data_IF_673016929177
#
_entry.id   IF_673016929177
#
_cell.length_a   1.000
_cell.length_b   1.000
_cell.length_c   1.000
_cell.angle_alpha   90.00
_cell.angle_beta   90.00
_cell.angle_gamma   90.00
#
_symmetry.space_group_name_H-M   'P 1'
#
loop_
_entity.id
_entity.type
_entity.pdbx_description
1 polymer ?
#
# COMPACT_ATOMS: atom_id res chain seq x y z
N UNK A 1 39.84 10.97 -70.34
CA UNK A 1 38.75 11.21 -69.72
C UNK A 1 38.92 10.27 -67.70
N UNK A 2 39.94 10.93 -66.68
CA UNK A 2 40.40 10.07 -65.51
C UNK A 2 38.86 10.81 -64.89
N UNK A 3 38.32 9.68 -64.71
CA UNK A 3 37.18 9.65 -63.11
C UNK A 3 37.36 10.04 -61.87
N UNK A 4 37.37 11.18 -61.31
CA UNK A 4 37.89 10.89 -59.66
C UNK A 4 36.88 10.65 -58.80
N UNK A 5 37.64 9.99 -58.29
CA UNK A 5 36.74 8.13 -57.07
C UNK A 5 36.66 9.49 -55.96
N UNK A 6 34.90 9.56 -56.43
CA UNK A 6 34.74 10.88 -54.75
C UNK A 6 35.27 9.98 -53.42
N UNK A 7 35.69 10.04 -52.71
CA UNK A 7 35.75 9.96 -51.25
C UNK A 7 34.71 10.02 -50.45
N UNK A 8 33.82 8.92 -49.99
CA UNK A 8 32.61 8.89 -49.27
C UNK A 8 33.08 9.40 -48.01
N UNK A 9 34.35 9.09 -47.40
CA UNK A 9 34.70 9.09 -46.11
C UNK A 9 33.70 10.13 -45.15
N UNK A 10 33.80 11.73 -45.56
CA UNK A 10 32.65 12.79 -44.81
C UNK A 10 31.55 12.22 -44.69
N UNK A 11 30.90 11.98 -45.85
CA UNK A 11 29.51 11.49 -45.44
C UNK A 11 29.30 10.48 -44.53
N UNK A 12 29.76 9.50 -44.19
CA UNK A 12 30.33 8.13 -43.12
C UNK A 12 30.23 8.95 -41.55
N UNK A 13 30.91 10.14 -41.34
CA UNK A 13 31.15 10.62 -40.29
C UNK A 13 30.12 11.27 -40.34
N UNK A 14 29.69 11.81 -40.85
CA UNK A 14 28.29 13.14 -40.65
C UNK A 14 27.48 11.79 -40.35
N UNK A 15 27.00 10.73 -40.97
CA UNK A 15 25.71 9.85 -41.12
C UNK A 15 25.84 9.25 -38.89
N UNK A 16 27.09 8.87 -38.88
CA UNK A 16 27.28 8.44 -37.28
C UNK A 16 27.04 9.55 -36.29
N UNK A 17 26.90 10.86 -36.69
CA UNK A 17 27.33 11.98 -35.65
C UNK A 17 25.82 12.15 -35.90
N UNK A 18 24.53 11.93 -36.87
CA UNK A 18 23.23 11.96 -36.90
C UNK A 18 22.66 10.92 -36.09
N UNK A 19 23.24 9.63 -36.62
CA UNK A 19 22.96 8.66 -35.53
C UNK A 19 22.90 9.02 -33.57
N UNK A 20 23.96 9.68 -33.43
CA UNK A 20 24.60 9.75 -31.94
C UNK A 20 23.44 11.04 -31.55
N UNK A 21 23.02 11.67 -32.37
CA UNK A 21 22.04 12.65 -31.48
C UNK A 21 20.74 12.38 -31.73
N UNK A 22 20.23 10.99 -32.29
CA UNK A 22 18.74 10.95 -32.81
C UNK A 22 19.07 9.47 -31.16
N UNK A 23 20.04 9.24 -31.15
CA UNK A 23 19.89 8.03 -29.79
C UNK A 23 19.78 8.94 -28.24
N UNK A 24 20.91 10.03 -28.53
CA UNK A 24 20.63 11.29 -27.46
C UNK A 24 19.01 11.49 -27.27
N UNK A 25 18.64 12.35 -27.85
CA UNK A 25 17.08 12.32 -28.14
C UNK A 25 16.32 11.42 -27.77
N UNK A 26 16.37 10.37 -28.46
CA UNK A 26 15.41 8.95 -27.82
C UNK A 26 15.51 8.56 -26.49
N UNK A 27 17.04 8.83 -25.71
CA UNK A 27 17.16 8.58 -24.55
C UNK A 27 16.92 9.37 -23.45
N UNK A 28 16.76 10.56 -23.64
CA UNK A 28 16.00 11.71 -23.16
C UNK A 28 14.45 11.64 -22.91
N UNK A 29 13.73 10.93 -23.79
CA UNK A 29 12.12 11.06 -24.74
C UNK A 29 11.70 9.89 -23.55
N UNK A 30 13.17 8.22 -23.31
CA UNK A 30 12.47 7.54 -22.35
C UNK A 30 12.73 8.02 -21.33
N UNK A 31 14.23 8.76 -20.92
CA UNK A 31 14.07 8.99 -19.16
C UNK A 31 12.72 10.04 -19.07
N UNK A 32 12.15 10.90 -19.93
CA UNK A 32 11.43 12.29 -19.36
C UNK A 32 9.80 11.12 -19.39
N UNK A 33 9.84 10.11 -20.21
CA UNK A 33 8.56 9.62 -20.03
C UNK A 33 8.57 8.38 -18.82
N UNK A 34 9.59 8.28 -18.36
CA UNK A 34 9.92 7.16 -17.86
C UNK A 34 10.59 8.26 -16.43
N UNK A 35 10.15 9.15 -15.94
CA UNK A 35 9.90 9.87 -14.86
C UNK A 35 9.07 9.18 -14.01
N UNK A 36 8.91 8.36 -13.53
CA UNK A 36 8.13 7.90 -12.55
C UNK A 36 7.66 8.96 -11.86
N UNK A 37 6.71 9.72 -11.90
CA UNK A 37 6.13 10.85 -10.99
C UNK A 37 5.83 9.30 -9.93
N UNK A 38 6.52 9.08 -8.98
CA UNK A 38 6.34 9.00 -7.21
C UNK A 38 5.75 10.34 -6.91
N UNK A 39 5.02 10.34 -6.18
CA UNK A 39 4.71 11.10 -5.15
C UNK A 39 4.56 12.66 -5.28
N UNK A 40 3.77 13.51 -5.12
CA UNK A 40 3.01 14.66 -4.79
C UNK A 40 3.53 15.32 -3.45
N UNK A 41 5.17 15.06 -3.12
CA UNK A 41 5.79 15.39 -2.35
C UNK A 41 6.79 16.16 -2.20
N UNK A 42 6.88 16.34 -3.62
CA UNK A 42 8.43 17.28 -4.24
C UNK A 42 8.55 19.00 -3.60
N UNK A 43 7.03 19.22 -2.89
CA UNK A 43 6.98 20.62 -2.11
C UNK A 43 6.72 20.86 -0.93
N UNK A 44 7.21 19.82 -0.09
CA UNK A 44 6.97 20.05 1.53
C UNK A 44 7.93 19.65 2.33
N UNK A 45 8.53 20.96 3.02
CA UNK A 45 9.54 20.98 3.42
C UNK A 45 10.12 19.93 4.27
N UNK A 46 11.13 19.34 4.05
CA UNK A 46 11.67 18.13 4.58
C UNK A 46 11.37 17.91 6.10
N UNK A 47 11.09 18.78 7.20
CA UNK A 47 11.22 19.18 8.59
C UNK A 47 9.53 18.89 8.70
N UNK A 48 9.09 19.55 7.82
CA UNK A 48 7.06 19.09 7.85
C UNK A 48 6.93 18.02 7.57
N UNK A 49 7.52 17.43 7.06
CA UNK A 49 7.71 15.35 6.58
C UNK A 49 8.07 14.90 7.73
N UNK A 50 9.13 14.76 8.48
CA UNK A 50 9.67 14.37 9.39
C UNK A 50 8.43 14.48 10.76
N UNK A 51 8.01 15.95 10.68
CA UNK A 51 7.06 15.81 12.29
C UNK A 51 5.87 15.17 11.86
N UNK A 52 5.09 15.35 10.54
CA UNK A 52 4.23 14.54 10.13
C UNK A 52 4.39 12.84 10.18
N UNK A 53 5.60 12.39 10.19
CA UNK A 53 5.85 11.02 10.26
C UNK A 53 6.02 10.95 11.61
N UNK A 54 6.57 11.45 12.19
CA UNK A 54 7.07 11.54 13.68
C UNK A 54 5.11 11.24 14.41
N UNK A 55 4.64 12.56 14.38
CA UNK A 55 2.85 12.67 15.00
C UNK A 55 2.22 10.79 14.34
N UNK A 56 2.28 10.02 13.00
CA UNK A 56 1.93 8.72 12.72
C UNK A 56 2.03 7.96 13.15
N UNK A 57 3.61 8.23 13.55
CA UNK A 57 4.35 6.93 14.37
C UNK A 57 3.91 7.26 15.86
N UNK A 58 3.50 8.41 16.28
CA UNK A 58 3.13 8.32 17.93
C UNK A 58 1.95 8.03 17.93
N UNK A 59 0.95 8.20 16.69
CA UNK A 59 -0.64 7.88 17.13
C UNK A 59 -0.80 6.52 16.72
N UNK A 60 0.09 5.70 15.91
CA UNK A 60 0.13 4.00 15.71
C UNK A 60 0.58 3.24 16.25
N UNK A 61 1.20 3.81 17.31
CA UNK A 61 2.16 3.37 18.49
C UNK A 61 1.23 3.71 19.93
N UNK A 62 0.61 4.67 20.19
CA UNK A 62 -0.72 5.02 20.73
C UNK A 62 -1.71 3.89 20.94
N UNK A 63 -2.76 3.60 19.43
CA UNK A 63 -3.29 2.60 19.31
C UNK A 63 -2.65 1.30 19.42
N UNK A 64 -1.46 0.77 19.20
CA UNK A 64 -1.21 -0.52 19.17
C UNK A 64 -0.88 -0.72 20.60
N UNK A 65 -0.68 0.00 21.88
CA UNK A 65 -0.48 -0.06 22.79
C UNK A 65 -1.73 -0.38 23.80
N UNK A 66 -2.75 0.00 22.68
CA UNK A 66 -4.34 -0.33 23.54
C UNK A 66 -4.89 -1.32 22.60
N UNK A 67 -4.65 -1.73 21.40
CA UNK A 67 -5.25 -2.85 21.06
C UNK A 67 -4.51 -3.55 20.39
N UNK A 68 -4.32 -5.15 20.11
CA UNK A 68 -4.00 -5.98 19.50
C UNK A 68 -5.06 -5.86 17.84
N UNK A 69 -4.74 -5.73 17.11
CA UNK A 69 -5.70 -6.01 15.59
C UNK A 69 -5.11 -7.20 14.59
N UNK A 70 -6.44 -8.09 14.47
CA UNK A 70 -6.20 -9.28 14.26
C UNK A 70 -6.86 -9.30 13.10
N UNK A 71 -6.54 -10.25 12.58
CA UNK A 71 -7.55 -10.64 10.92
C UNK A 71 -7.54 -11.88 10.37
N UNK A 72 -8.64 -12.29 9.99
CA UNK A 72 -9.10 -13.65 10.00
C UNK A 72 -10.40 -13.49 8.46
N UNK A 73 -9.74 -14.82 7.44
CA UNK A 73 -10.39 -14.96 6.78
C UNK A 73 -11.44 -16.07 6.78
N UNK A 74 -11.62 -16.67 7.56
CA UNK A 74 -12.09 -18.18 8.44
C UNK A 74 -13.14 -17.77 9.47
N UNK A 75 -12.86 -16.27 10.17
CA UNK A 75 -14.04 -16.33 10.90
C UNK A 75 -13.41 -16.62 12.18
N UNK A 76 -12.43 -17.66 12.58
CA UNK A 76 -12.23 -17.84 14.30
C UNK A 76 -11.08 -16.22 14.42
N UNK A 77 -12.03 -15.52 15.32
CA UNK A 77 -10.61 -14.62 15.79
C UNK A 77 -9.83 -15.03 17.00
N UNK A 78 -9.66 -16.05 17.75
CA UNK A 78 -8.78 -16.48 18.97
C UNK A 78 -7.40 -16.51 18.28
N UNK A 79 -7.65 -17.38 17.02
CA UNK A 79 -6.16 -18.02 16.76
C UNK A 79 -5.65 -17.26 15.40
N UNK A 80 -6.81 -16.22 15.19
CA UNK A 80 -6.33 -14.96 14.58
C UNK A 80 -5.17 -14.65 14.61
N UNK A 81 -4.26 -13.87 13.32
CA UNK A 81 -2.70 -13.55 13.29
C UNK A 81 -2.84 -12.28 13.91
N UNK A 82 -2.27 -12.07 14.77
CA UNK A 82 -1.78 -10.31 15.12
C UNK A 82 -0.76 -9.45 14.29
N UNK A 83 -2.07 -8.42 13.37
CA UNK A 83 -0.89 -7.71 12.25
C UNK A 83 -0.32 -7.20 12.97
N UNK A 84 1.06 -6.78 12.11
CA UNK A 84 1.98 -5.91 12.57
C UNK A 84 1.90 -4.43 12.02
N UNK A 85 2.20 -3.29 12.71
CA UNK A 85 2.47 -1.80 11.86
C UNK A 85 3.04 -1.85 10.69
N UNK A 86 2.38 -1.39 9.74
CA UNK A 86 3.18 -1.27 8.73
C UNK A 86 4.17 -0.65 7.96
N UNK A 87 4.63 0.18 8.92
CA UNK A 87 5.72 1.04 8.85
C UNK A 87 7.17 -0.14 8.59
N UNK A 88 6.58 -1.15 8.99
CA UNK A 88 7.76 -2.37 8.72
C UNK A 88 7.58 -3.38 7.72
N UNK A 89 8.60 -3.17 7.13
CA UNK A 89 8.40 -4.02 5.52
C UNK A 89 8.44 -5.59 5.41
N UNK A 90 7.03 -5.87 5.31
CA UNK A 90 6.30 -7.53 4.82
C UNK A 90 6.57 -7.60 3.63
N UNK A 91 7.84 -8.13 2.80
CA UNK A 91 8.08 -8.40 1.58
C UNK A 91 6.71 -9.30 1.24
N UNK A 92 6.65 -9.32 -0.06
CA UNK A 92 5.26 -10.51 -0.51
C UNK A 92 5.41 -11.89 -0.49
N UNK A 93 4.88 -12.74 0.17
CA UNK A 93 5.07 -14.34 0.20
C UNK A 93 5.51 -14.47 -0.96
N UNK A 94 6.73 -15.44 -0.94
CA UNK A 94 6.85 -16.30 -2.17
C UNK A 94 5.77 -17.75 -2.30
N UNK A 95 5.55 -18.43 -1.56
CA UNK A 95 4.33 -19.55 -1.10
C UNK A 95 2.96 -19.04 -0.90
N UNK A 96 1.89 -19.90 -1.60
CA UNK A 96 0.79 -19.59 -1.71
C UNK A 96 0.39 -20.06 -0.15
N UNK A 97 -0.54 -19.18 0.51
CA UNK A 97 -0.99 -19.50 1.86
C UNK A 97 -1.81 -20.78 1.69
N UNK A 98 -1.40 -21.55 2.70
CA UNK A 98 -2.26 -23.10 2.98
C UNK A 98 -3.52 -22.43 3.71
N UNK A 99 -3.45 -21.45 4.70
CA UNK A 99 -4.94 -21.14 5.66
C UNK A 99 -5.59 -20.22 5.39
N UNK A 100 -4.29 -19.23 6.35
CA UNK A 100 -4.70 -18.03 6.95
C UNK A 100 -3.87 -17.28 5.55
N UNK A 101 -5.15 -15.55 5.24
CA UNK A 101 -4.67 -14.92 4.40
C UNK A 101 -5.22 -16.02 2.75
N UNK A 102 -5.57 -17.23 2.77
CA UNK A 102 -6.50 -17.57 1.24
C UNK A 102 -7.67 -16.93 0.77
N UNK A 103 -7.81 -16.29 0.28
CA UNK A 103 -9.25 -15.65 0.08
C UNK A 103 -9.95 -17.43 -0.91
N UNK A 104 -11.21 -17.17 -0.26
CA UNK A 104 -11.91 -18.47 -1.37
C UNK A 104 -12.69 -18.21 -2.29
N UNK A 105 -12.06 -17.99 -3.26
CA UNK A 105 -12.81 -17.26 -4.74
C UNK A 105 -14.14 -15.81 -4.34
N UNK A 106 -15.01 -16.77 -4.92
CA UNK A 106 -16.06 -15.68 -5.27
C UNK A 106 -17.14 -15.19 -3.85
N UNK A 107 -16.90 -15.89 -2.58
CA UNK A 107 -17.35 -15.47 -1.33
C UNK A 107 -16.76 -15.65 -0.56
N UNK A 108 -15.49 -14.82 -0.80
CA UNK A 108 -14.80 -14.38 0.14
C UNK A 108 -15.28 -13.27 1.44
N UNK A 109 -14.95 -13.63 2.52
CA UNK A 109 -15.17 -13.04 4.09
C UNK A 109 -14.28 -12.25 4.75
N UNK A 110 -13.77 -11.47 4.83
CA UNK A 110 -12.86 -10.63 5.74
C UNK A 110 -12.99 -10.17 7.15
N UNK A 111 -12.70 -10.77 8.31
CA UNK A 111 -12.94 -9.89 9.40
C UNK A 111 -11.76 -9.51 10.30
N UNK A 112 -12.28 -8.46 10.66
CA UNK A 112 -11.21 -7.77 11.36
C UNK A 112 -11.44 -7.60 12.84
N UNK A 113 -10.57 -8.11 14.00
CA UNK A 113 -10.46 -8.27 15.44
C UNK A 113 -10.41 -6.63 16.36
N UNK A 114 -10.61 -6.23 16.92
CA UNK A 114 -9.85 -5.18 17.69
C UNK A 114 -9.75 -5.54 19.31
N UNK A 115 -8.59 -6.07 19.67
CA UNK A 115 -8.68 -7.01 21.16
C UNK A 115 -7.80 -6.21 21.98
N UNK A 116 -8.91 -5.17 23.14
CA UNK A 116 -8.39 -4.18 24.01
C UNK A 116 -7.04 -4.90 24.55
N UNK A 117 -5.88 -4.58 25.01
CA UNK A 117 -5.14 -5.30 25.92
C UNK A 117 -5.36 -4.93 27.18
N UNK A 118 -5.52 -5.81 28.02
CA UNK A 118 -5.82 -5.57 29.50
C UNK A 118 -4.44 -4.92 29.55
N UNK A 119 -5.01 -3.86 30.99
CA UNK A 119 -3.97 -2.88 31.70
C UNK A 119 -3.59 -1.89 30.70
N UNK A 120 -4.11 -0.45 30.96
CA UNK A 120 -3.34 0.59 32.27
C UNK A 120 -4.52 1.85 32.58
N UNK A 121 -4.74 1.39 34.11
CA UNK A 121 -5.88 2.91 34.69
C UNK A 121 -5.59 4.21 33.70
N UNK A 122 -4.24 4.93 33.69
CA UNK A 122 -3.92 6.06 33.26
C UNK A 122 -3.80 6.12 31.49
N UNK A 123 -3.85 5.21 30.88
CA UNK A 123 -4.18 5.64 29.44
C UNK A 123 -5.34 6.25 28.52
N UNK A 124 -5.37 6.91 27.52
CA UNK A 124 -6.34 7.98 26.78
C UNK A 124 -7.17 6.79 26.61
N UNK A 125 -8.57 7.17 27.11
CA UNK A 125 -9.42 6.25 26.06
C UNK A 125 -9.43 6.60 25.08
N UNK A 126 -9.22 5.57 23.39
CA UNK A 126 -9.70 6.06 22.05
C UNK A 126 -10.87 4.72 22.33
N UNK A 127 -11.43 5.16 21.45
CA UNK A 127 -12.56 4.64 20.61
C UNK A 127 -12.41 4.23 18.90
N UNK A 128 -12.52 3.64 18.43
CA UNK A 128 -12.68 3.16 17.28
C UNK A 128 -14.38 3.74 16.30
N UNK A 129 -14.29 4.42 15.10
CA UNK A 129 -15.40 5.42 14.76
C UNK A 129 -15.52 4.36 13.51
N UNK A 130 -14.68 3.74 12.73
CA UNK A 130 -14.38 3.27 11.11
C UNK A 130 -13.80 2.25 11.06
N UNK A 131 -13.52 1.41 10.15
CA UNK A 131 -12.94 0.65 9.51
C UNK A 131 -12.96 0.79 7.96
N UNK A 132 -12.20 0.64 7.14
CA UNK A 132 -12.17 1.05 5.72
C UNK A 132 -10.77 -0.10 5.45
N UNK A 133 -11.31 -0.70 4.62
CA UNK A 133 -10.59 -1.54 4.12
C UNK A 133 -10.25 -1.73 2.58
N UNK A 134 -9.10 -1.42 1.66
CA UNK A 134 -8.62 -1.28 0.43
C UNK A 134 -7.79 -2.46 -0.01
N UNK A 135 -7.95 -3.12 -0.75
CA UNK A 135 -6.57 -3.87 -1.50
C UNK A 135 -6.22 -3.12 -2.43
N UNK A 136 -4.81 -3.43 -2.40
CA UNK A 136 -4.04 -2.92 -3.65
C UNK A 136 -3.15 -3.96 -4.41
N UNK A 137 -3.20 -3.97 -5.43
CA UNK A 137 -2.38 -5.12 -6.34
C UNK A 137 -1.12 -3.98 -7.11
N UNK A 138 -0.18 -4.57 -7.24
CA UNK A 138 0.53 -3.54 -8.38
C UNK A 138 0.17 -4.54 -9.67
N UNK A 139 -0.07 -4.18 -10.73
CA UNK A 139 -0.36 -4.73 -12.28
C UNK A 139 1.46 -4.64 -12.79
N UNK A 140 2.10 -5.96 -12.99
CA UNK A 140 2.88 -6.14 -13.81
C UNK A 140 2.67 -5.32 -14.97
N UNK A 141 1.60 -5.42 -15.84
CA UNK A 141 1.23 -4.85 -17.08
C UNK A 141 1.54 -3.19 -17.44
N UNK A 142 1.05 -2.90 -16.55
CA UNK A 142 0.83 -1.59 -16.50
C UNK A 142 1.32 -0.66 -15.78
N UNK A 143 1.91 -0.87 -15.00
CA UNK A 143 2.98 -0.21 -13.88
C UNK A 143 2.28 0.87 -12.65
N UNK A 144 0.91 0.52 -12.39
CA UNK A 144 -0.33 0.85 -12.01
C UNK A 144 -0.14 0.24 -10.98
N UNK A 145 -0.84 0.96 -9.68
CA UNK A 145 -1.32 -0.42 -8.52
C UNK A 145 -2.98 -0.12 -8.94
N UNK A 146 -3.84 -1.72 -9.14
CA UNK A 146 -5.33 -1.34 -8.85
C UNK A 146 -5.05 -1.65 -7.69
N UNK A 147 -6.75 -0.58 -7.31
CA UNK A 147 -7.29 -0.60 -5.83
C UNK A 147 -8.58 -0.88 -5.63
N UNK A 148 -9.08 -1.12 -5.04
CA UNK A 148 -10.53 -2.07 -4.98
C UNK A 148 -10.71 -1.36 -3.00
N UNK A 149 -11.67 -0.84 -3.25
CA UNK A 149 -12.52 -0.60 -1.55
C UNK A 149 -13.44 -2.04 -1.38
N UNK A 150 -13.46 -1.99 -0.36
CA UNK A 150 -14.73 -2.72 0.08
C UNK A 150 -15.04 -2.32 1.58
N UNK A 151 -16.22 -2.15 1.76
CA UNK A 151 -16.67 -1.89 2.52
C UNK A 151 -16.50 -2.66 4.11
N UNK A 152 -16.88 -2.31 5.23
CA UNK A 152 -16.15 -3.00 6.32
C UNK A 152 -17.46 -2.52 7.07
N UNK A 153 -18.16 -3.57 7.64
CA UNK A 153 -19.74 -3.13 8.58
C UNK A 153 -19.14 -3.98 9.85
N UNK A 154 -19.63 -3.07 11.05
CA UNK A 154 -19.33 -3.27 12.73
C UNK A 154 -19.99 -4.40 12.53
N UNK A 155 -19.75 -5.80 13.19
CA UNK A 155 -20.54 -6.57 14.23
C UNK A 155 -20.47 -7.06 14.99
N UNK A 156 -19.43 -6.95 16.05
CA UNK A 156 -19.88 -6.44 17.15
C UNK A 156 -18.81 -5.41 17.58
N UNK A 157 -18.77 -5.11 19.36
CA UNK A 157 -18.27 -3.98 19.79
C UNK A 157 -17.25 -3.58 19.16
N UNK A 158 -15.81 -4.69 18.77
CA UNK A 158 -14.71 -4.44 18.41
C UNK A 158 -14.76 -4.93 17.30
N UNK A 159 -15.54 -5.49 16.45
CA UNK A 159 -14.94 -6.48 15.39
C UNK A 159 -15.84 -6.01 14.16
N UNK A 160 -15.28 -5.84 13.28
CA UNK A 160 -15.88 -5.65 11.66
C UNK A 160 -15.62 -6.21 10.44
N UNK A 161 -16.76 -6.46 9.53
CA UNK A 161 -16.27 -7.67 8.86
C UNK A 161 -17.13 -7.27 7.41
N UNK A 162 -16.46 -7.73 6.41
CA UNK A 162 -17.04 -7.58 4.96
C UNK A 162 -18.39 -8.00 4.73
N UNK A 163 -18.81 -7.65 3.82
CA UNK A 163 -19.39 -8.75 2.80
C UNK A 163 -19.19 -9.38 1.73
N UNK A 164 -19.48 -10.83 1.99
CA UNK A 164 -19.16 -11.33 0.56
C UNK A 164 -18.74 -10.59 -0.23
N UNK A 165 -17.51 -10.56 -1.18
CA UNK A 165 -16.70 -10.51 -2.01
C UNK A 165 -15.86 -11.38 -3.11
N UNK A 166 -15.77 -10.91 -4.15
CA UNK A 166 -14.71 -11.32 -5.02
C UNK A 166 -13.59 -10.48 -5.34
N UNK A 167 -12.71 -11.00 -5.66
CA UNK A 167 -11.10 -9.93 -6.15
C UNK A 167 -11.22 -10.47 -8.02
N UNK A 168 -11.06 -9.10 -8.50
CA UNK A 168 -11.14 -9.52 -9.76
C UNK A 168 -10.03 -10.33 -10.63
N UNK A 169 -8.78 -11.20 -10.02
CA UNK A 169 -7.60 -11.60 -10.87
C UNK A 169 -7.06 -12.03 -9.93
N UNK A 170 -6.66 -13.92 -10.12
CA UNK A 170 -5.81 -14.38 -9.10
C UNK A 170 -4.29 -14.02 -8.83
N UNK A 171 -4.07 -14.12 -7.25
CA UNK A 171 -2.84 -13.61 -6.77
C UNK A 171 -2.69 -13.01 -5.59
N UNK A 172 -1.47 -12.19 -5.39
CA UNK A 172 -1.46 -11.56 -4.38
C UNK A 172 -2.14 -9.92 -4.01
N UNK A 173 -2.84 -9.74 -3.26
CA UNK A 173 -3.41 -8.69 -2.67
C UNK A 173 -2.51 -8.11 -1.48
N UNK A 174 -2.22 -6.45 -1.42
CA UNK A 174 -1.75 -5.96 -0.15
C UNK A 174 -3.35 -5.75 0.81
N UNK A 175 -4.09 -6.41 1.45
CA UNK A 175 -4.99 -5.47 2.56
C UNK A 175 -4.77 -4.42 3.20
N UNK A 176 -5.08 -3.77 3.06
CA UNK A 176 -4.63 -2.35 3.90
C UNK A 176 -6.20 -2.06 4.50
N UNK A 177 -6.09 -2.07 6.07
CA UNK A 177 -6.87 -1.44 7.10
C UNK A 177 -6.60 0.03 7.12
N UNK A 178 -7.87 0.93 7.44
CA UNK A 178 -7.31 2.06 7.59
C UNK A 178 -8.52 2.14 8.99
N UNK A 179 -7.72 2.41 10.42
CA UNK A 179 -8.78 2.24 11.40
C UNK A 179 -8.95 4.26 11.75
N UNK A 180 -10.07 4.30 11.39
CA UNK A 180 -10.38 6.04 11.95
C UNK A 180 -10.59 6.09 13.34
N UNK A 181 -9.60 6.10 14.32
CA UNK A 181 -10.09 6.07 15.46
C UNK A 181 -9.80 7.53 16.35
N UNK A 182 -10.30 7.79 17.77
CA UNK A 182 -10.74 9.07 18.35
C UNK A 182 -10.29 9.32 19.59
N UNK A 183 -9.14 9.82 20.48
CA UNK A 183 -8.90 10.19 21.53
C UNK A 183 -9.93 10.88 22.08
N UNK A 184 -10.33 10.26 23.10
CA UNK A 184 -11.34 11.29 24.89
C UNK A 184 -10.62 12.70 25.48
N UNK A 185 -9.50 12.44 25.07
CA UNK A 185 -8.83 14.08 25.97
C UNK A 185 -8.79 14.94 25.22
N UNK A 186 -8.74 15.15 23.90
CA UNK A 186 -8.64 15.97 22.69
C UNK A 186 -10.12 17.04 23.15
N UNK A 187 -9.78 17.96 23.08
CA UNK A 187 -10.47 18.90 22.85
C UNK A 187 -11.37 19.10 21.05
N UNK A 188 -10.42 18.44 19.89
CA UNK A 188 -11.14 18.38 19.09
C UNK A 188 -11.26 17.31 18.60
N UNK A 189 -12.96 17.16 18.03
CA UNK A 189 -13.31 16.13 17.28
C UNK A 189 -12.18 15.45 16.34
N UNK A 190 -11.02 15.52 16.00
CA UNK A 190 -10.44 15.47 14.97
C UNK A 190 -10.34 13.94 15.66
N UNK A 191 -10.69 12.65 14.39
CA UNK A 191 -10.33 11.30 13.97
C UNK A 191 -9.46 11.42 13.13
N UNK A 192 -8.02 10.29 14.12
CA UNK A 192 -6.99 10.14 13.51
C UNK A 192 -6.87 9.03 12.35
N UNK A 193 -6.54 8.61 11.98
CA UNK A 193 -6.35 7.27 11.08
C UNK A 193 -5.02 6.31 11.31
N UNK A 194 -5.47 4.97 11.27
CA UNK A 194 -4.30 4.26 12.28
C UNK A 194 -4.36 2.93 10.62
N UNK A 195 -3.40 2.33 10.91
CA UNK A 195 -2.92 1.66 9.21
C UNK A 195 -2.20 0.26 9.55
N UNK A 196 -2.72 -0.47 8.91
CA UNK A 196 -2.61 -2.15 8.85
C UNK A 196 -2.63 -2.55 7.91
N UNK A 197 -1.66 -3.49 7.02
CA UNK A 197 -1.29 -4.06 6.62
C UNK A 197 -1.45 -5.79 6.25
N UNK A 198 -1.11 -6.22 5.32
CA UNK A 198 -2.15 -7.79 5.78
C UNK A 198 -1.85 -8.05 3.95
N UNK A 199 -0.77 -9.71 3.47
CA UNK A 199 -1.21 -9.80 2.30
C UNK A 199 -2.28 -10.78 2.34
N UNK A 200 -3.27 -11.32 1.34
CA UNK A 200 -3.51 -12.08 1.19
C UNK A 200 -3.74 -12.46 -0.23
N UNK A 201 -3.69 -13.71 -0.70
CA UNK A 201 -4.01 -14.73 -1.79
C UNK A 201 -5.13 -14.77 -2.55
N UNK A 202 -5.66 -14.39 -3.28
CA UNK A 202 -7.01 -15.20 -4.40
C UNK A 202 -6.38 -15.90 -4.97
N UNK A 203 -7.24 -17.28 -4.66
CA UNK A 203 -7.13 -18.45 -4.91
C UNK A 203 -7.76 -18.67 -6.79
#
# INVERSE_FOLDING_TARGET
MTAKKRTLWPFGILLVIALGIVLIVISIRISSKQSIDTDHTFNIKRIELDEKINSIMQQQNAFENLYNVRISTIGDGVNAPIMKNPYYTIPVPRDIPKNEGLLHGDNSVLTIYLERKKYDESTQDIYIKSVDLEFVRLDQGEKKASKLSVPMIKSGENTYSTKAFSLPMQGYYQARFKINAKATNTKQDESFPVYFYHWVFNG
#
